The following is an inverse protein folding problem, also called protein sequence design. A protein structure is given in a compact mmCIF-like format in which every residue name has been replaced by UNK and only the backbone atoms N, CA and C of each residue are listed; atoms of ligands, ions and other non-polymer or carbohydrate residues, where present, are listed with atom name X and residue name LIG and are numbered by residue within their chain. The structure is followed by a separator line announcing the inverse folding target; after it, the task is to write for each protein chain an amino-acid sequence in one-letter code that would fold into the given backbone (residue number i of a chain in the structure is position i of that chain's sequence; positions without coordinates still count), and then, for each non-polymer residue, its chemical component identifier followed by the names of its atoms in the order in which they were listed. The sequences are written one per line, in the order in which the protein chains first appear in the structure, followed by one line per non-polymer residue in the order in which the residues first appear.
data_IF_418990907794
#
_entry.id   IF_418990907794
#
_cell.length_a   1.000
_cell.length_b   1.000
_cell.length_c   1.000
_cell.angle_alpha   90.00
_cell.angle_beta   90.00
_cell.angle_gamma   90.00
#
_symmetry.space_group_name_H-M   'P 1'
#
loop_
_entity.id
_entity.type
_entity.pdbx_description
1 polymer ?
#
# COMPACT_ATOMS: atom_id res chain seq x y z
N UNK A 1 5.70 12.02 -22.91
CA UNK A 1 4.85 13.30 -22.58
C UNK A 1 5.01 12.98 -20.84
N UNK A 2 5.25 13.79 -20.62
CA UNK A 2 4.89 13.82 -18.89
C UNK A 2 3.79 13.54 -18.52
N UNK A 3 3.13 12.62 -17.36
CA UNK A 3 1.84 12.53 -16.98
C UNK A 3 1.10 11.91 -17.67
N UNK A 4 1.11 11.61 -18.51
CA UNK A 4 0.61 10.85 -20.13
C UNK A 4 -0.82 9.88 -19.06
N UNK A 5 -1.07 9.44 -17.71
CA UNK A 5 -2.02 8.76 -17.08
C UNK A 5 -2.36 9.35 -15.81
N UNK A 6 -1.23 9.64 -15.01
CA UNK A 6 -1.13 10.58 -14.10
C UNK A 6 -0.51 11.75 -13.64
N UNK A 7 -0.75 12.95 -13.34
CA UNK A 7 0.60 13.78 -13.13
C UNK A 7 1.33 13.43 -11.93
N UNK A 8 0.26 12.91 -10.92
CA UNK A 8 0.99 12.71 -9.06
C UNK A 8 0.07 11.52 -8.87
N UNK A 9 1.32 10.25 -7.85
CA UNK A 9 0.44 9.55 -7.33
C UNK A 9 0.68 9.26 -6.10
N UNK A 10 -0.22 9.36 -5.37
CA UNK A 10 -0.10 9.30 -3.52
C UNK A 10 -0.89 8.51 -2.74
N UNK A 11 -0.04 8.13 -1.83
CA UNK A 11 -0.61 6.71 -1.61
C UNK A 11 -0.59 7.13 0.01
N UNK A 12 -1.14 6.95 1.49
CA UNK A 12 -1.45 7.19 2.57
C UNK A 12 -1.13 6.05 3.10
N UNK A 13 -0.58 5.55 4.00
CA UNK A 13 -1.26 4.45 5.15
C UNK A 13 -1.36 4.77 6.58
N UNK A 14 -2.59 4.43 7.02
CA UNK A 14 -2.89 4.23 8.29
C UNK A 14 -2.62 3.10 9.20
N UNK A 15 -1.51 3.29 10.02
CA UNK A 15 -1.27 1.91 10.67
C UNK A 15 -1.85 1.59 11.71
N UNK A 16 -2.12 0.22 11.99
CA UNK A 16 -3.07 -0.18 13.17
C UNK A 16 -4.33 0.25 12.74
N UNK A 17 -4.70 0.75 11.65
CA UNK A 17 -6.38 1.10 11.72
C UNK A 17 -7.04 -0.03 10.46
N UNK A 18 -8.26 -0.50 10.87
CA UNK A 18 -9.14 -1.46 10.01
C UNK A 18 -10.22 -0.61 9.35
N UNK A 19 -10.83 -1.25 8.60
CA UNK A 19 -11.76 -0.52 7.73
C UNK A 19 -13.05 -0.15 8.94
N UNK A 20 -13.33 -0.67 9.68
CA UNK A 20 -14.28 -0.34 10.29
C UNK A 20 -14.26 0.99 11.27
N UNK A 21 -12.94 0.88 11.63
CA UNK A 21 -12.41 2.17 12.50
C UNK A 21 -12.53 3.11 11.26
N UNK A 22 -11.56 2.99 10.44
CA UNK A 22 -11.95 3.87 9.39
C UNK A 22 -13.18 4.79 9.48
N UNK A 23 -13.80 3.48 8.64
CA UNK A 23 -15.24 4.08 7.73
C UNK A 23 -16.64 5.09 8.86
N UNK A 24 -15.90 4.68 10.45
CA UNK A 24 -16.53 5.63 11.73
C UNK A 24 -15.98 7.10 11.68
N UNK A 25 -15.39 7.37 10.92
CA UNK A 25 -14.67 8.93 11.16
C UNK A 25 -15.52 9.82 9.87
N UNK A 26 -15.71 11.01 10.22
CA UNK A 26 -16.54 11.97 8.92
C UNK A 26 -15.58 11.59 7.72
N UNK A 27 -14.24 12.12 8.08
CA UNK A 27 -13.17 12.28 7.31
C UNK A 27 -13.10 11.57 6.26
N UNK A 28 -13.15 10.05 6.71
CA UNK A 28 -12.94 8.66 5.61
C UNK A 28 -14.39 8.49 4.79
N UNK A 29 -15.14 9.01 5.73
CA UNK A 29 -16.81 8.80 4.91
C UNK A 29 -17.25 9.77 4.09
N UNK A 30 -16.55 11.42 4.14
CA UNK A 30 -16.37 12.08 3.07
C UNK A 30 -15.40 11.57 2.02
N UNK A 31 -14.11 11.51 2.10
CA UNK A 31 -13.10 11.05 0.80
C UNK A 31 -13.73 9.78 0.06
N UNK A 32 -14.45 8.87 0.98
CA UNK A 32 -14.83 7.67 -0.22
C UNK A 32 -15.86 8.32 -1.20
N UNK A 33 -16.36 9.37 -1.12
CA UNK A 33 -17.24 9.79 -1.61
C UNK A 33 -16.85 10.39 -3.42
N UNK A 34 -15.63 10.75 -2.98
CA UNK A 34 -14.81 11.13 -4.53
C UNK A 34 -14.01 9.93 -4.99
N UNK A 35 -14.45 8.30 -4.48
CA UNK A 35 -13.46 7.52 -5.10
C UNK A 35 -14.20 6.26 -5.00
N UNK A 36 -13.29 5.25 -4.69
CA UNK A 36 -13.82 3.74 -5.14
C UNK A 36 -13.40 3.18 -3.93
N UNK A 37 -14.26 2.81 -2.81
CA UNK A 37 -14.10 1.77 -1.44
C UNK A 37 -14.14 0.47 -1.79
N UNK A 38 -12.76 -0.19 -1.62
CA UNK A 38 -12.81 -1.88 -2.19
C UNK A 38 -12.74 -2.43 -0.29
N UNK A 39 -14.11 -3.10 -0.82
CA UNK A 39 -14.66 -3.59 0.51
C UNK A 39 -14.32 -4.78 0.98
N UNK A 40 -13.40 -5.87 -0.19
CA UNK A 40 -12.49 -7.08 0.02
C UNK A 40 -10.84 -6.97 -0.35
N UNK A 41 -10.40 -5.76 0.65
CA UNK A 41 -9.26 -5.73 0.43
C UNK A 41 -8.34 -6.12 1.61
N UNK A 42 -7.80 -7.05 1.69
CA UNK A 42 -7.09 -7.54 2.67
C UNK A 42 -5.67 -7.28 2.99
N UNK A 43 -5.16 -7.46 4.52
CA UNK A 43 -3.58 -7.84 4.48
C UNK A 43 -3.36 -9.07 3.94
N UNK A 44 -1.94 -8.87 3.31
CA UNK A 44 -1.05 -10.00 2.50
C UNK A 44 -0.67 -11.04 4.14
N UNK A 45 -0.37 -10.77 5.25
CA UNK A 45 0.09 -11.15 6.80
C UNK A 45 0.25 -10.43 7.56
N UNK A 46 0.27 -11.00 8.72
CA UNK A 46 1.35 -10.40 9.87
C UNK A 46 2.68 -10.87 10.61
N UNK A 47 3.56 -9.96 10.58
CA UNK A 47 3.05 -8.66 11.39
C UNK A 47 3.10 -7.36 9.92
N UNK A 48 3.35 -6.32 10.01
CA UNK A 48 3.06 -5.08 9.20
C UNK A 48 4.27 -4.83 8.03
N UNK A 49 5.48 -5.40 8.32
CA UNK A 49 6.99 -5.17 7.54
C UNK A 49 6.28 -6.18 6.61
N UNK A 50 6.21 -7.31 5.95
CA UNK A 50 5.87 -8.18 4.97
C UNK A 50 4.61 -7.10 4.03
N UNK A 51 3.74 -6.83 4.70
CA UNK A 51 2.53 -5.71 4.00
C UNK A 51 3.42 -4.66 3.32
N UNK A 52 4.18 -4.27 3.54
CA UNK A 52 4.80 -2.63 3.46
C UNK A 52 5.67 -2.81 2.47
N UNK A 53 6.54 -3.95 2.21
CA UNK A 53 7.37 -4.36 1.28
C UNK A 53 6.74 -5.15 -0.22
N UNK A 54 5.46 -5.77 0.42
CA UNK A 54 4.62 -6.17 -0.84
C UNK A 54 3.92 -5.36 -1.43
N UNK A 55 3.26 -4.36 -1.00
CA UNK A 55 2.93 -3.42 -1.54
C UNK A 55 3.77 -2.66 -2.46
N UNK A 56 4.76 -2.75 -1.90
CA UNK A 56 6.13 -1.78 -2.85
C UNK A 56 6.69 -1.99 -3.90
N UNK A 57 6.79 -3.73 -3.71
CA UNK A 57 7.48 -4.68 -4.43
C UNK A 57 6.94 -5.83 -5.60
N UNK A 58 5.72 -5.74 -4.81
CA UNK A 58 5.00 -6.87 -5.83
C UNK A 58 4.82 -8.31 -5.73
N UNK A 59 5.47 -8.51 -4.24
CA UNK A 59 5.48 -9.66 -3.57
C UNK A 59 5.78 -9.83 -2.22
N UNK A 60 6.01 -10.99 -1.87
CA UNK A 60 6.00 -11.24 -0.27
C UNK A 60 7.38 -11.74 0.47
N UNK A 61 8.36 -11.83 -0.66
CA UNK A 61 9.81 -12.23 -0.19
C UNK A 61 10.01 -12.92 -0.03
N UNK A 62 9.19 -14.11 0.43
CA UNK A 62 9.36 -14.83 1.57
C UNK A 62 9.27 -14.16 3.23
N UNK A 63 8.29 -13.43 3.58
CA UNK A 63 9.06 -12.85 5.02
C UNK A 63 7.35 -13.05 5.64
N UNK A 64 7.71 -13.29 6.74
CA UNK A 64 6.45 -14.07 7.94
C UNK A 64 6.74 -13.02 8.99
N UNK A 65 7.76 -12.09 9.22
CA UNK A 65 8.35 -11.64 10.55
C UNK A 65 8.77 -9.90 10.13
N UNK A 66 9.27 -9.51 11.25
CA UNK A 66 9.98 -8.14 11.07
C UNK A 66 11.47 -8.51 11.36
N UNK A 67 12.32 -9.38 10.83
CA UNK A 67 13.67 -9.45 10.88
C UNK A 67 13.87 -9.18 9.36
N UNK A 68 15.63 -8.56 9.54
CA UNK A 68 16.13 -7.85 8.29
C UNK A 68 15.89 -8.86 7.16
N UNK A 69 15.57 -8.59 5.99
CA UNK A 69 15.35 -9.14 4.46
C UNK A 69 16.07 -8.36 3.34
N UNK A 70 17.31 -8.52 3.45
CA UNK A 70 18.23 -8.15 1.98
C UNK A 70 17.39 -8.05 0.66
N UNK A 71 16.55 -7.53 0.08
CA UNK A 71 15.99 -7.70 -1.33
C UNK A 71 17.00 -7.04 -2.33
N UNK A 72 17.34 -8.02 -2.98
CA UNK A 72 18.56 -7.49 -3.99
C UNK A 72 18.44 -6.31 -4.75
N UNK A 73 18.94 -4.91 -5.18
CA UNK A 73 19.33 -3.98 -5.82
C UNK A 73 18.56 -4.17 -7.22
N UNK A 74 18.50 -5.11 -8.28
CA UNK A 74 18.00 -5.45 -9.39
C UNK A 74 16.87 -5.55 -9.45
N UNK A 75 16.16 -5.58 -8.10
CA UNK A 75 14.34 -6.08 -8.72
C UNK A 75 14.05 -4.51 -8.65
N UNK A 76 12.78 -4.37 -9.72
CA UNK A 76 11.99 -3.58 -9.66
C UNK A 76 11.19 -3.43 -8.76
N UNK A 77 10.61 -2.27 -8.29
CA UNK A 77 9.60 -1.98 -7.43
C UNK A 77 8.66 -0.79 -8.17
N UNK A 78 7.52 -0.41 -7.31
CA UNK A 78 6.45 0.64 -8.11
C UNK A 78 7.08 1.70 -8.53
N UNK A 79 8.31 1.74 -7.51
CA UNK A 79 8.99 3.84 -7.64
C UNK A 79 10.17 3.38 -9.13
N UNK A 80 10.53 2.48 -9.27
CA UNK A 80 11.08 2.57 -10.52
C UNK A 80 10.03 2.76 -11.61
N UNK A 81 9.08 2.12 -11.85
CA UNK A 81 7.99 1.43 -12.86
C UNK A 81 7.68 3.89 -12.75
N UNK A 82 7.40 4.32 -11.97
CA UNK A 82 7.10 5.71 -11.51
C UNK A 82 7.75 6.69 -11.85
N UNK A 83 9.39 6.82 -11.56
CA UNK A 83 10.25 7.49 -12.02
C UNK A 83 11.39 6.70 -12.81
#
# INVERSE_FOLDING_TARGET
VEGKVFNRFIQIWLENTDYNVAASTPTFRNLAQDGITFTNYMALTHPSEPNYVSATGGELWGMHDDDYYHIPSNISCIVDLLE
#
